data_IF_181500472530
#
_entry.id   IF_181500472530
#
_cell.length_a   1.000
_cell.length_b   1.000
_cell.length_c   1.000
_cell.angle_alpha   90.00
_cell.angle_beta   90.00
_cell.angle_gamma   90.00
#
_symmetry.space_group_name_H-M   'P 1'
#
loop_
_entity.id
_entity.type
_entity.pdbx_description
1 polymer ?
#
# COMPACT_ATOMS: atom_id res chain seq x y z
N UNK A 1 -15.59 -6.39 13.75
CA UNK A 1 -15.65 -5.74 12.81
C UNK A 1 -15.31 -4.14 12.85
N UNK A 2 -13.71 -3.73 11.71
CA UNK A 2 -13.47 -2.64 11.97
C UNK A 2 -14.03 -1.63 10.71
N UNK A 3 -15.09 -2.28 9.91
CA UNK A 3 -15.71 -1.11 9.42
C UNK A 3 -16.77 -2.07 8.68
N UNK A 4 -17.98 -1.08 8.03
CA UNK A 4 -19.44 -1.72 7.45
C UNK A 4 -19.63 -0.94 6.17
N UNK A 5 -18.10 -0.16 5.36
CA UNK A 5 -17.87 0.41 4.63
C UNK A 5 -16.83 -0.39 3.53
N UNK A 6 -17.44 -0.53 2.35
CA UNK A 6 -16.44 -0.61 0.91
C UNK A 6 -15.52 0.59 0.82
N UNK A 7 -14.00 -0.16 1.57
CA UNK A 7 -12.89 0.70 1.00
C UNK A 7 -11.88 0.16 0.32
N UNK A 8 -11.84 -1.47 0.12
CA UNK A 8 -11.01 -1.79 -0.61
C UNK A 8 -11.53 -3.35 -0.02
N UNK A 9 -10.92 -3.73 -1.76
CA UNK A 9 -10.55 -5.52 -1.84
C UNK A 9 -9.63 -5.83 -1.01
N UNK A 10 -8.28 -5.09 -1.31
CA UNK A 10 -7.33 -5.46 -0.67
C UNK A 10 -6.62 -4.70 0.97
N UNK A 11 -6.04 -5.43 1.99
CA UNK A 11 -5.43 -5.02 3.23
C UNK A 11 -4.05 -5.33 2.90
N UNK A 12 -3.18 -4.45 4.28
CA UNK A 12 -2.02 -5.24 4.58
C UNK A 12 -1.74 -4.76 5.93
N UNK A 13 -0.84 -5.10 6.64
CA UNK A 13 0.03 -5.13 8.04
C UNK A 13 0.81 -4.71 7.76
N UNK A 14 1.39 -3.79 9.43
CA UNK A 14 2.69 -3.62 9.73
C UNK A 14 2.54 -2.30 10.59
N UNK A 15 3.96 -2.21 11.11
CA UNK A 15 4.12 -0.99 12.21
C UNK A 15 4.15 0.18 11.85
N UNK A 16 3.49 0.84 11.39
CA UNK A 16 3.07 2.48 10.50
C UNK A 16 3.36 3.64 11.30
N UNK A 17 3.45 3.02 13.00
CA UNK A 17 3.87 4.34 13.96
C UNK A 17 4.95 4.09 14.72
N UNK A 18 5.69 2.93 14.66
CA UNK A 18 6.92 2.45 15.37
C UNK A 18 6.22 2.53 16.67
N UNK A 19 5.23 1.95 17.18
CA UNK A 19 5.01 1.64 18.65
C UNK A 19 5.21 0.13 18.61
N UNK A 20 5.51 -1.03 17.84
CA UNK A 20 6.06 -1.89 18.06
C UNK A 20 4.84 -2.87 17.60
N UNK A 21 3.71 -2.72 17.53
CA UNK A 21 2.37 -3.07 17.55
C UNK A 21 2.02 -2.74 15.36
N UNK A 22 1.51 -4.15 15.10
CA UNK A 22 0.93 -4.28 13.98
C UNK A 22 -0.40 -3.42 13.42
N UNK A 23 -0.35 -2.57 12.76
CA UNK A 23 -1.22 -1.30 11.98
C UNK A 23 -1.58 -2.71 10.61
N UNK A 24 -3.39 -1.89 10.54
CA UNK A 24 -3.86 -2.60 9.31
C UNK A 24 -3.87 -1.05 8.64
N UNK A 25 -3.73 -1.29 7.24
CA UNK A 25 -4.09 -0.32 5.97
C UNK A 25 -5.35 -1.15 5.09
N UNK A 26 -6.34 -0.21 5.09
CA UNK A 26 -7.75 -0.92 4.10
C UNK A 26 -8.02 0.21 3.36
N UNK A 27 -7.74 0.39 1.96
CA UNK A 27 -8.16 1.60 1.11
C UNK A 27 -7.22 2.50 1.71
N UNK A 28 -8.17 3.86 2.13
CA UNK A 28 -7.38 5.52 2.44
C UNK A 28 -7.77 5.04 4.22
N UNK A 29 -7.92 3.79 5.17
CA UNK A 29 -7.53 4.16 6.48
C UNK A 29 -6.45 3.09 6.98
N UNK A 30 -6.04 3.96 7.93
CA UNK A 30 -4.99 2.80 8.69
C UNK A 30 -6.23 2.38 10.06
N UNK A 31 -6.02 1.48 10.49
CA UNK A 31 -6.58 1.25 11.58
C UNK A 31 -5.61 0.79 12.69
N UNK A 32 -4.99 1.21 13.98
CA UNK A 32 -3.59 1.57 14.62
C UNK A 32 -4.02 0.22 15.84
N UNK A 33 -2.83 -0.37 15.51
CA UNK A 33 -2.92 -1.63 16.72
C UNK A 33 -2.80 -1.10 18.02
N UNK A 34 -2.61 -2.05 18.83
CA UNK A 34 -2.83 -3.61 18.53
C UNK A 34 -4.81 -3.15 18.87
N UNK A 35 -5.47 -2.52 19.25
CA UNK A 35 -7.04 -2.61 19.10
C UNK A 35 -7.45 -2.10 18.11
N UNK A 36 -7.03 -1.24 17.17
CA UNK A 36 -8.27 -0.86 15.71
C UNK A 36 -8.89 -0.10 15.58
N UNK A 37 -8.92 0.40 16.77
CA UNK A 37 -10.18 1.42 17.69
C UNK A 37 -9.73 2.87 17.21
N UNK A 38 -8.61 3.07 17.37
CA UNK A 38 -7.80 4.25 16.52
C UNK A 38 -7.92 4.29 15.05
N UNK A 39 -8.23 5.09 14.33
CA UNK A 39 -8.33 5.15 12.69
C UNK A 39 -8.04 6.71 12.52
N UNK A 40 -6.84 6.81 11.25
CA UNK A 40 -6.31 7.56 10.83
C UNK A 40 -6.40 7.47 9.10
N UNK A 41 -6.32 8.45 7.90
CA UNK A 41 -6.41 8.62 6.55
C UNK A 41 -4.64 9.01 6.44
N UNK A 42 -4.92 8.11 4.85
CA UNK A 42 -3.55 8.72 4.76
C UNK A 42 -3.74 9.81 3.59
N UNK A 43 -5.12 9.57 3.07
CA UNK A 43 -5.63 10.90 2.41
C UNK A 43 -7.19 11.13 2.06
N UNK A 44 -7.57 12.20 1.49
CA UNK A 44 -9.19 12.10 1.41
C UNK A 44 -9.64 10.89 0.42
N UNK A 45 -10.35 10.29 0.19
CA UNK A 45 -11.39 9.56 -0.03
C UNK A 45 -12.79 9.26 0.35
N UNK A 46 -14.08 8.42 -0.40
CA UNK A 46 -14.93 8.52 0.12
C UNK A 46 -14.59 6.76 -0.25
N UNK A 47 -16.00 5.66 0.83
CA UNK A 47 -15.89 4.54 0.33
C UNK A 47 -16.30 4.12 -0.99
N UNK A 48 -16.07 2.98 -1.56
CA UNK A 48 -16.75 2.60 -2.76
C UNK A 48 -18.05 2.09 -3.10
N UNK A 49 -18.54 1.82 -4.09
CA UNK A 49 -20.40 1.37 -4.04
C UNK A 49 -19.49 -0.28 -4.20
N UNK A 50 -20.17 -0.76 -3.17
CA UNK A 50 -20.19 -2.52 -3.25
C UNK A 50 -20.73 -3.15 -4.33
N UNK A 51 -21.05 -2.67 -5.46
CA UNK A 51 -21.56 -3.22 -6.37
C UNK A 51 -20.66 -3.17 -7.54
N UNK A 52 -19.64 -2.55 -7.52
CA UNK A 52 -18.73 -2.28 -8.13
C UNK A 52 -16.99 -2.59 -7.58
N UNK A 53 -16.06 -2.23 -8.29
CA UNK A 53 -14.56 -2.37 -8.00
C UNK A 53 -13.98 -1.26 -6.99
N UNK A 54 -12.99 -1.37 -5.92
CA UNK A 54 -12.33 -0.06 -5.49
C UNK A 54 -10.81 0.16 -6.39
N UNK A 55 -10.48 1.57 -6.13
CA UNK A 55 -8.99 1.30 -6.66
C UNK A 55 -7.72 1.12 -5.82
N UNK A 56 -8.28 -0.42 -4.89
CA UNK A 56 -7.60 -0.04 -3.88
C UNK A 56 -7.31 -1.96 -4.18
N UNK A 57 -7.16 -2.77 -4.90
CA UNK A 57 -7.35 -4.28 -5.25
C UNK A 57 -5.77 -4.79 -4.06
N UNK A 58 -4.76 -4.33 -4.31
CA UNK A 58 -3.77 -4.70 -3.09
C UNK A 58 -3.05 -3.45 -2.43
N UNK A 59 -2.55 -3.80 -1.26
CA UNK A 59 -1.52 -3.23 -0.22
C UNK A 59 -0.29 -3.74 -0.38
N UNK A 60 0.70 -3.39 0.36
CA UNK A 60 2.06 -3.60 0.96
C UNK A 60 2.49 -2.41 1.45
N UNK A 61 2.96 -3.07 2.73
CA UNK A 61 3.99 -1.85 3.52
C UNK A 61 5.27 -2.37 3.97
N UNK A 62 6.24 -1.55 3.52
CA UNK A 62 7.77 -1.42 3.36
C UNK A 62 8.12 -0.01 3.60
N UNK A 63 9.25 0.36 4.08
CA UNK A 63 10.26 1.65 4.09
C UNK A 63 10.73 1.50 2.92
N UNK A 64 10.10 1.98 1.76
CA UNK A 64 10.39 2.56 0.29
C UNK A 64 11.22 3.60 0.09
N UNK A 65 11.76 4.78 0.84
CA UNK A 65 12.78 5.14 0.97
C UNK A 65 13.91 5.06 1.59
N UNK A 66 14.23 4.41 2.42
CA UNK A 66 14.79 4.30 3.52
C UNK A 66 15.29 4.94 4.88
N UNK A 67 14.29 6.08 5.03
CA UNK A 67 13.72 6.15 6.16
C UNK A 67 13.67 5.99 7.31
N UNK A 68 13.34 4.62 7.86
CA UNK A 68 13.14 3.55 8.81
C UNK A 68 11.50 3.37 9.23
N UNK A 69 11.16 4.15 8.51
CA UNK A 69 9.63 4.40 8.38
C UNK A 69 8.44 3.59 7.58
N UNK A 70 8.05 2.83 8.04
CA UNK A 70 6.93 1.70 6.58
C UNK A 70 5.90 2.53 6.31
N UNK A 71 6.21 2.74 5.19
CA UNK A 71 4.91 3.40 3.31
C UNK A 71 4.17 2.51 2.98
N UNK A 72 3.08 3.07 2.27
CA UNK A 72 2.15 1.83 1.59
C UNK A 72 2.50 1.58 0.45
N UNK A 73 2.41 1.53 -0.34
CA UNK A 73 2.38 0.70 -1.95
C UNK A 73 0.69 0.20 -2.05
N UNK A 74 0.31 1.11 -3.00
CA UNK A 74 -1.43 0.58 -3.38
C UNK A 74 -1.34 0.05 -4.97
N UNK A 75 -2.02 -0.75 -5.15
CA UNK A 75 -2.14 -1.13 -6.54
C UNK A 75 -3.62 -1.47 -6.77
N UNK A 76 -3.87 -0.49 -8.23
CA UNK A 76 -5.81 -0.49 -7.99
C UNK A 76 -6.01 -1.96 -9.09
N UNK A 77 -7.02 -1.39 -9.75
CA UNK A 77 -7.62 -2.18 -10.52
C UNK A 77 -6.56 -2.70 -11.92
N UNK A 78 -6.31 -3.92 -12.44
CA UNK A 78 -5.75 -4.23 -13.64
C UNK A 78 -5.31 -2.94 -14.41
N UNK A 79 -4.13 -2.73 -14.87
CA UNK A 79 -3.83 -1.55 -16.08
C UNK A 79 -3.75 -0.42 -15.20
N UNK A 80 -3.67 -0.25 -14.13
CA UNK A 80 -3.37 1.11 -13.40
C UNK A 80 -2.20 1.09 -13.02
N UNK A 81 -1.85 2.69 -12.54
CA UNK A 81 -0.37 2.85 -12.04
C UNK A 81 -0.43 2.06 -10.31
N UNK A 82 0.46 1.72 -10.36
CA UNK A 82 1.08 1.43 -8.63
C UNK A 82 1.24 2.62 -8.26
N UNK A 83 1.35 2.87 -6.91
CA UNK A 83 1.58 4.62 -6.20
C UNK A 83 1.87 3.90 -4.64
N UNK A 84 2.48 4.74 -4.05
CA UNK A 84 2.75 4.75 -2.66
C UNK A 84 2.60 5.70 -2.55
N UNK A 85 2.40 5.80 -1.06
CA UNK A 85 2.27 7.00 -0.19
C UNK A 85 3.15 6.95 1.48
N UNK A 86 3.80 8.19 0.78
CA UNK A 86 5.33 7.99 2.15
C UNK A 86 4.78 8.38 3.38
N UNK A 87 5.15 7.63 4.48
CA UNK A 87 5.24 8.26 5.51
C UNK A 87 5.02 9.99 6.11
N UNK A 88 4.27 10.45 6.49
CA UNK A 88 4.71 11.25 7.24
C UNK A 88 5.56 11.31 8.35
N UNK A 89 6.05 10.40 9.35
CA UNK A 89 6.58 10.20 10.15
C UNK A 89 5.89 10.65 11.85
N UNK A 90 4.94 11.22 11.50
CA UNK A 90 3.80 12.24 12.62
C UNK A 90 2.73 11.69 12.47
N UNK A 91 2.10 11.52 13.95
CA UNK A 91 0.12 11.15 14.00
C UNK A 91 -0.12 11.70 13.23
N UNK A 92 -0.26 13.29 13.11
CA UNK A 92 -1.08 14.25 11.74
C UNK A 92 -0.77 14.50 11.08
N UNK A 93 0.58 13.92 10.31
CA UNK A 93 0.97 14.26 9.07
C UNK A 93 -0.14 14.03 8.03
N UNK A 94 0.17 14.68 6.62
CA UNK A 94 -0.08 14.48 5.29
C UNK A 94 0.53 12.83 4.73
N UNK A 95 0.32 12.12 4.53
CA UNK A 95 1.09 11.30 3.31
C UNK A 95 1.16 11.92 1.81
N UNK A 96 2.36 11.56 1.36
CA UNK A 96 2.73 11.91 0.30
C UNK A 96 2.55 11.30 -1.00
N UNK A 97 1.62 11.15 -1.85
CA UNK A 97 1.41 9.98 -2.98
C UNK A 97 2.42 10.06 -3.93
N UNK A 98 2.99 8.77 -4.43
CA UNK A 98 3.95 8.84 -5.26
C UNK A 98 3.79 8.14 -6.16
N UNK A 99 4.44 8.06 -7.43
CA UNK A 99 3.93 6.70 -8.74
C UNK A 99 5.22 5.91 -7.89
N UNK A 100 4.68 4.88 -7.93
CA UNK A 100 5.91 3.00 -7.66
C UNK A 100 6.48 2.91 -8.90
N UNK A 101 4.89 2.56 -10.08
CA UNK A 101 5.15 1.59 -10.66
C UNK A 101 4.17 1.73 -12.18
N UNK A 102 4.27 1.94 -13.33
CA UNK A 102 3.38 2.22 -14.02
C UNK A 102 2.64 1.19 -14.82
N UNK A 103 1.39 0.64 -14.58
CA UNK A 103 0.87 -0.24 -15.76
C UNK A 103 0.73 -1.53 -14.76
N UNK A 104 0.31 -1.95 -13.85
CA UNK A 104 0.28 -3.04 -13.30
C UNK A 104 -0.73 -4.30 -14.23
N UNK A 105 -1.04 -4.71 -14.51
CA UNK A 105 -2.12 -5.07 -15.23
C UNK A 105 -2.56 -6.37 -15.23
N UNK A 106 -1.86 -7.36 -13.78
CA UNK A 106 -2.64 -8.66 -13.64
C UNK A 106 -2.93 -8.23 -12.28
N UNK A 107 -4.25 -9.42 -11.86
CA UNK A 107 -4.78 -9.34 -10.72
C UNK A 107 -4.49 -9.59 -9.16
N UNK A 108 -2.86 -10.19 -9.60
CA UNK A 108 -2.13 -10.91 -8.28
C UNK A 108 -0.66 -10.48 -8.50
N UNK A 109 -0.57 -9.41 -8.53
CA UNK A 109 0.49 -8.59 -8.43
C UNK A 109 1.31 -8.94 -6.77
N UNK A 110 2.59 -9.50 -6.64
CA UNK A 110 3.15 -9.73 -5.34
C UNK A 110 4.47 -8.35 -5.02
N UNK A 111 4.59 -8.09 -3.56
CA UNK A 111 5.50 -7.90 -3.45
C UNK A 111 6.63 -8.39 -2.65
N UNK A 112 7.64 -8.27 -2.82
CA UNK A 112 8.87 -9.82 -2.21
C UNK A 112 10.08 -9.27 -2.57
N UNK A 113 11.10 -9.39 -1.84
CA UNK A 113 12.38 -10.29 -1.73
C UNK A 113 12.52 -11.27 -3.18
N UNK A 114 13.14 -10.97 -4.14
CA UNK A 114 12.95 -12.00 -4.86
C UNK A 114 14.28 -12.64 -5.13
N UNK A 115 15.32 -11.78 -5.36
CA UNK A 115 16.56 -12.07 -5.52
C UNK A 115 17.56 -12.44 -4.22
N UNK A 116 16.96 -11.48 -2.79
CA UNK A 116 17.43 -12.60 -1.57
C UNK A 116 18.23 -11.13 -1.26
N UNK A 117 18.40 -10.29 -1.63
CA UNK A 117 18.91 -8.98 -1.30
C UNK A 117 18.87 -8.08 -0.12
N UNK A 118 17.42 -8.28 0.41
CA UNK A 118 16.57 -7.94 1.84
C UNK A 118 15.81 -6.87 1.25
N UNK A 119 15.63 -6.59 -0.33
CA UNK A 119 14.93 -5.29 -0.39
C UNK A 119 13.76 -6.00 -1.26
N UNK A 120 12.23 -5.59 -1.07
CA UNK A 120 11.30 -6.38 -1.93
C UNK A 120 11.82 -5.88 -3.60
N UNK A 121 11.10 -6.73 -4.56
CA UNK A 121 10.79 -6.55 -5.56
C UNK A 121 9.05 -6.14 -5.84
N UNK A 122 8.45 -5.72 -6.88
CA UNK A 122 7.04 -5.79 -7.45
C UNK A 122 7.33 -6.68 -8.47
N UNK A 123 6.59 -8.02 -8.68
CA UNK A 123 6.38 -9.17 -9.23
C UNK A 123 4.94 -8.85 -10.04
N UNK A 124 4.99 -8.90 -11.07
CA UNK A 124 3.49 -7.92 -12.19
C UNK A 124 3.89 -8.55 -13.21
N UNK A 125 2.37 -8.37 -14.36
CA UNK A 125 2.51 -8.22 -15.32
C UNK A 125 2.60 -6.85 -15.84
N UNK A 126 3.07 -6.20 -17.18
CA UNK A 126 3.39 -5.14 -17.78
C UNK A 126 3.41 -5.36 -19.23
N UNK A 127 2.81 -4.70 -20.48
CA UNK A 127 2.74 -4.89 -21.65
C UNK A 127 2.54 -6.63 -21.94
N UNK A 128 1.71 -7.40 -21.35
CA UNK A 128 1.94 -8.81 -21.41
C UNK A 128 2.70 -9.28 -21.16
N UNK A 129 3.84 -8.77 -20.76
CA UNK A 129 5.27 -9.51 -19.92
C UNK A 129 5.08 -9.99 -18.62
N UNK A 130 5.37 -11.19 -18.00
CA UNK A 130 5.56 -11.30 -16.52
C UNK A 130 6.99 -11.21 -16.57
N UNK A 131 7.30 -9.93 -15.36
CA UNK A 131 8.64 -9.81 -14.85
C UNK A 131 8.67 -8.93 -13.50
N UNK A 132 9.68 -8.07 -13.26
CA UNK A 132 9.88 -7.64 -11.64
C UNK A 132 10.61 -6.06 -11.99
N UNK A 133 9.78 -5.43 -11.15
CA UNK A 133 10.83 -4.08 -10.60
C UNK A 133 11.11 -3.87 -9.53
N UNK A 134 12.41 -2.89 -9.52
CA UNK A 134 13.10 -3.18 -8.47
C UNK A 134 12.88 -1.76 -8.01
N UNK A 135 12.80 -1.57 -6.91
CA UNK A 135 12.76 0.39 -6.24
C UNK A 135 13.84 0.99 -5.85
N UNK A 136 13.56 2.27 -6.51
CA UNK A 136 14.98 2.84 -6.79
C UNK A 136 15.07 3.71 -5.51
N UNK A 137 15.89 3.13 -4.42
CA UNK A 137 16.42 3.18 -3.52
C UNK A 137 16.80 4.58 -3.17
N UNK A 138 17.22 5.38 -4.25
CA UNK A 138 18.51 6.85 -4.41
C UNK A 138 17.35 8.01 -4.98
N UNK A 139 16.11 7.75 -4.47
CA UNK A 139 15.29 9.12 -5.10
C UNK A 139 14.28 10.05 -3.35
#
# INVERSE_FOLDING_TARGET
QLSSRFVAEGAALGDLDRDGHCDLVAGNVLYRGPAFTDTRRLYDGQPFDPASYSDHFFAFVHDLDGDTWNDVVVIGFPGQDAVWYRNPRTTDGAWTKHLAFRGVDNESPTFTDLDGDGRPELVCMHEDRLGYAKVDWQQ
#
